data_IF_307778402958
#
_entry.id   IF_307778402958
#
_cell.length_a   1.000
_cell.length_b   1.000
_cell.length_c   1.000
_cell.angle_alpha   90.00
_cell.angle_beta   90.00
_cell.angle_gamma   90.00
#
_symmetry.space_group_name_H-M   'P 1'
#
loop_
_entity.id
_entity.type
_entity.pdbx_description
1 polymer ?
#
# COMPACT_ATOMS: atom_id res chain seq x y z
N UNK A 1 13.82 -1.82 -37.61
CA UNK A 1 13.14 -1.83 -36.81
C UNK A 1 13.45 -1.11 -35.19
N UNK A 2 13.45 -0.08 -35.48
CA UNK A 2 13.51 0.77 -34.66
C UNK A 2 12.44 2.08 -34.12
N UNK A 3 11.41 1.68 -34.67
CA UNK A 3 9.86 3.03 -34.97
C UNK A 3 9.09 2.72 -33.62
N UNK A 4 8.90 1.69 -32.75
CA UNK A 4 8.02 1.84 -31.34
C UNK A 4 8.13 1.90 -29.90
N UNK A 5 8.73 2.78 -29.70
CA UNK A 5 9.40 2.89 -28.51
C UNK A 5 9.07 4.59 -27.91
N UNK A 6 8.47 5.51 -28.58
CA UNK A 6 8.22 5.92 -28.40
C UNK A 6 6.55 7.11 -27.29
N UNK A 7 5.63 5.48 -27.81
CA UNK A 7 4.75 5.56 -26.90
C UNK A 7 4.46 5.26 -25.49
N UNK A 8 5.98 4.16 -25.09
CA UNK A 8 5.94 4.21 -23.85
C UNK A 8 6.48 4.82 -22.85
N UNK A 9 7.52 6.00 -23.06
CA UNK A 9 8.21 6.26 -21.42
C UNK A 9 7.10 7.57 -20.77
N UNK A 10 6.20 8.80 -22.06
CA UNK A 10 6.03 9.55 -21.80
C UNK A 10 4.27 9.47 -20.59
N UNK A 11 4.05 8.38 -21.41
CA UNK A 11 2.69 7.65 -21.13
C UNK A 11 3.02 7.10 -19.66
N UNK A 12 4.02 6.32 -19.15
CA UNK A 12 4.22 5.66 -17.91
C UNK A 12 4.88 7.28 -17.09
N UNK A 13 5.38 8.41 -17.15
CA UNK A 13 5.78 9.35 -16.56
C UNK A 13 4.53 9.80 -15.88
N UNK A 14 3.24 9.78 -17.05
CA UNK A 14 2.01 10.23 -16.11
C UNK A 14 1.28 9.05 -15.42
N UNK A 15 1.66 8.39 -15.52
CA UNK A 15 1.33 6.92 -14.77
C UNK A 15 1.71 7.04 -13.24
N UNK A 16 3.03 7.37 -13.30
CA UNK A 16 4.07 7.64 -12.01
C UNK A 16 3.86 8.94 -11.37
N UNK A 17 3.56 10.01 -12.07
CA UNK A 17 3.05 11.15 -11.89
C UNK A 17 1.68 11.49 -11.15
N UNK A 18 0.42 10.27 -11.72
CA UNK A 18 -0.45 10.17 -11.49
C UNK A 18 -1.17 9.85 -9.91
N UNK A 19 -0.37 9.17 -9.54
CA UNK A 19 0.20 8.03 -8.14
C UNK A 19 0.33 9.64 -7.19
N UNK A 20 1.19 10.46 -6.75
CA UNK A 20 1.59 11.36 -5.73
C UNK A 20 0.29 12.37 -6.34
N UNK A 21 -0.16 12.90 -7.47
CA UNK A 21 -0.88 13.77 -7.56
C UNK A 21 -2.38 13.52 -7.34
N UNK A 22 -3.35 12.41 -7.32
CA UNK A 22 -3.75 11.71 -6.43
C UNK A 22 -4.05 11.76 -4.93
N UNK A 23 -2.42 11.25 -4.42
CA UNK A 23 -2.66 11.05 -3.21
C UNK A 23 -2.61 12.81 -2.31
N UNK A 24 -2.09 14.08 -3.13
CA UNK A 24 -2.25 15.10 -2.69
C UNK A 24 -3.52 15.70 -2.84
N UNK A 25 -4.41 15.19 -3.31
CA UNK A 25 -5.43 15.79 -3.24
C UNK A 25 -6.50 15.17 -2.23
N UNK A 26 -6.25 13.56 -1.83
CA UNK A 26 -6.54 12.31 -0.80
C UNK A 26 -6.62 12.92 0.64
N UNK A 27 -5.20 13.32 0.75
CA UNK A 27 -4.50 14.04 1.99
C UNK A 27 -5.43 14.52 3.38
N UNK A 28 -5.71 16.08 2.20
CA UNK A 28 -6.47 16.75 3.15
C UNK A 28 -8.04 15.87 3.88
N UNK A 29 -8.67 15.19 2.76
CA UNK A 29 -9.53 14.95 2.77
C UNK A 29 -9.21 13.51 4.36
N UNK A 30 -8.47 13.15 4.50
CA UNK A 30 -8.29 11.53 5.03
C UNK A 30 -7.56 12.33 7.10
N UNK A 31 -6.95 13.88 6.82
CA UNK A 31 -7.11 14.46 8.32
C UNK A 31 -8.58 14.81 8.66
N UNK A 32 -9.11 15.25 8.03
CA UNK A 32 -10.42 15.95 8.21
C UNK A 32 -11.36 14.30 8.91
N UNK A 33 -11.50 13.69 8.25
CA UNK A 33 -12.41 12.32 8.54
C UNK A 33 -11.56 11.71 9.66
N UNK A 34 -10.20 11.80 9.98
CA UNK A 34 -9.29 11.31 11.21
C UNK A 34 -10.25 12.48 12.01
N UNK A 35 -10.09 13.48 12.08
CA UNK A 35 -10.57 14.40 13.19
C UNK A 35 -12.14 13.78 14.29
N UNK A 36 -12.86 13.63 13.37
CA UNK A 36 -14.35 13.22 13.84
C UNK A 36 -14.86 12.45 14.24
N UNK A 37 -14.23 10.79 13.90
CA UNK A 37 -14.88 9.46 14.23
C UNK A 37 -13.86 8.53 15.50
N UNK A 38 -13.35 9.59 15.62
CA UNK A 38 -11.99 8.65 16.98
C UNK A 38 -11.42 8.08 16.16
N UNK A 39 -9.82 7.90 16.75
CA UNK A 39 -8.52 7.17 15.97
C UNK A 39 -8.87 5.73 15.92
N UNK A 40 -9.74 4.74 17.04
CA UNK A 40 -9.85 3.84 16.71
C UNK A 40 -10.91 2.97 15.57
N UNK A 41 -11.84 3.58 15.29
CA UNK A 41 -12.79 3.16 14.36
C UNK A 41 -12.23 4.29 13.12
N UNK A 42 -11.55 4.80 12.72
CA UNK A 42 -10.83 5.07 11.63
C UNK A 42 -10.12 4.36 11.55
N UNK A 43 -8.89 3.76 12.25
CA UNK A 43 -8.05 2.79 11.94
C UNK A 43 -8.54 1.15 11.43
N UNK A 44 -9.64 0.92 11.64
CA UNK A 44 -10.52 -0.25 10.99
C UNK A 44 -10.89 -0.13 9.72
N UNK A 45 -11.73 1.65 9.69
CA UNK A 45 -11.86 1.56 8.47
C UNK A 45 -10.77 1.66 7.35
N UNK A 46 -9.98 2.53 8.10
CA UNK A 46 -8.55 2.38 6.62
C UNK A 46 -8.13 1.09 6.61
N UNK A 47 -8.17 0.32 7.29
CA UNK A 47 -7.51 -0.88 6.79
C UNK A 47 -8.66 -1.84 5.88
N UNK A 48 -9.93 -1.37 6.50
CA UNK A 48 -10.76 -1.86 5.28
C UNK A 48 -10.93 -1.44 4.10
N UNK A 49 -10.80 -0.15 4.02
CA UNK A 49 -10.32 0.55 2.91
C UNK A 49 -9.37 -0.05 1.91
N UNK A 50 -7.76 -0.46 2.73
CA UNK A 50 -6.65 -1.23 1.82
C UNK A 50 -6.67 -2.79 2.08
N UNK A 51 -7.61 -3.12 2.39
CA UNK A 51 -8.45 -4.57 2.09
C UNK A 51 -8.66 -4.33 0.71
N UNK A 52 -9.79 -3.53 0.34
CA UNK A 52 -10.39 -3.58 -0.25
C UNK A 52 -9.76 -2.73 -1.91
N UNK A 53 -8.86 -2.21 -1.54
CA UNK A 53 -8.02 -1.22 -2.76
C UNK A 53 -7.15 -2.46 -3.41
N UNK A 54 -6.88 -3.57 -2.42
CA UNK A 54 -5.29 -4.19 -2.73
C UNK A 54 -6.04 -6.06 -3.56
N UNK A 55 -7.57 -5.66 -2.97
CA UNK A 55 -8.64 -6.75 -3.83
C UNK A 55 -8.83 -5.87 -5.20
N UNK A 56 -9.05 -5.32 -5.20
CA UNK A 56 -9.40 -4.59 -6.38
C UNK A 56 -7.89 -4.86 -7.77
N UNK A 57 -7.19 -3.87 -6.90
CA UNK A 57 -5.34 -4.24 -7.74
C UNK A 57 -5.11 -5.32 -7.79
N UNK A 58 -5.56 -6.47 -7.76
CA UNK A 58 -5.10 -8.04 -7.53
C UNK A 58 -6.02 -8.82 -9.12
N UNK A 59 -7.23 -7.56 -9.02
CA UNK A 59 -7.89 -7.75 -10.26
C UNK A 59 -8.07 -7.26 -11.26
N UNK A 60 -6.96 -6.42 -11.51
CA UNK A 60 -6.39 -5.55 -12.55
C UNK A 60 -5.33 -6.29 -13.47
N UNK A 61 -6.36 -6.38 -15.40
CA UNK A 61 -5.42 -6.71 -15.72
C UNK A 61 -4.74 -5.98 -17.05
N UNK A 62 -4.03 -6.23 -18.25
CA UNK A 62 -3.54 -5.68 -19.08
C UNK A 62 -5.03 -4.36 -19.99
N UNK A 63 -6.04 -4.92 -19.85
CA UNK A 63 -6.94 -4.24 -20.49
C UNK A 63 -8.04 -3.60 -19.82
N UNK A 64 -7.19 -3.16 -18.31
CA UNK A 64 -8.06 -2.21 -16.85
C UNK A 64 -8.13 -1.16 -17.54
N UNK A 65 -9.30 0.10 -17.43
CA UNK A 65 -8.85 1.61 -18.10
C UNK A 65 -8.06 1.74 -16.89
N UNK A 66 -7.25 3.21 -17.44
CA UNK A 66 -6.22 3.95 -16.53
C UNK A 66 -6.90 4.23 -15.68
N UNK A 67 -8.32 4.76 -15.77
CA UNK A 67 -9.15 5.57 -14.85
C UNK A 67 -9.41 4.63 -13.43
N UNK A 68 -10.03 3.22 -13.74
CA UNK A 68 -9.75 2.10 -12.65
C UNK A 68 -8.27 1.96 -11.63
N UNK A 69 -7.31 2.05 -12.24
CA UNK A 69 -5.97 1.82 -11.48
C UNK A 69 -5.95 3.26 -10.63
N UNK A 70 -6.00 4.30 -11.05
CA UNK A 70 -6.34 5.65 -10.59
C UNK A 70 -7.15 6.06 -9.31
N UNK A 71 -8.32 5.23 -9.25
CA UNK A 71 -9.10 5.13 -8.62
C UNK A 71 -8.48 4.35 -7.49
N UNK A 72 -7.98 2.82 -7.44
CA UNK A 72 -7.41 1.90 -6.97
C UNK A 72 -6.70 2.73 -5.88
N UNK A 73 -5.27 3.06 -6.98
CA UNK A 73 -4.35 3.89 -6.10
C UNK A 73 -4.25 5.00 -5.13
N UNK A 74 -5.87 6.07 -5.75
CA UNK A 74 -6.36 6.60 -4.57
C UNK A 74 -6.94 6.13 -3.45
N UNK A 75 -7.84 5.18 -3.53
CA UNK A 75 -8.54 4.59 -2.34
C UNK A 75 -6.81 3.50 -1.37
N UNK A 76 -5.80 3.47 -1.94
CA UNK A 76 -4.58 3.55 -1.32
C UNK A 76 -3.73 4.34 -0.52
N UNK A 77 -3.77 5.76 -1.19
CA UNK A 77 -3.69 6.92 -0.58
C UNK A 77 -4.78 7.17 0.38
N UNK A 78 -5.55 7.05 -0.22
CA UNK A 78 -6.76 7.46 1.46
C UNK A 78 -6.39 6.55 2.50
N UNK A 79 -6.70 5.24 2.23
CA UNK A 79 -6.17 4.38 3.25
C UNK A 79 -5.08 4.38 4.14
N UNK A 80 -4.04 4.96 3.27
CA UNK A 80 -2.82 5.09 4.20
C UNK A 80 -2.71 6.37 5.11
N UNK A 81 -2.99 7.42 4.70
CA UNK A 81 -3.59 8.64 4.90
C UNK A 81 -4.28 8.74 6.16
N UNK A 82 -5.50 8.01 6.27
CA UNK A 82 -6.49 7.83 7.24
C UNK A 82 -5.91 6.73 8.37
N UNK A 83 -4.92 6.28 7.94
CA UNK A 83 -4.32 5.40 9.33
C UNK A 83 -2.73 6.06 9.69
N UNK A 84 -2.11 7.21 8.67
CA UNK A 84 -1.41 7.50 9.45
C UNK A 84 -0.91 8.67 10.40
N UNK A 85 -2.51 9.71 10.15
CA UNK A 85 -2.33 10.24 11.16
C UNK A 85 -2.86 10.58 12.91
N UNK A 86 -4.09 9.56 12.55
CA UNK A 86 -4.14 9.29 14.09
C UNK A 86 -3.13 9.10 14.90
N UNK A 87 -2.03 8.06 13.90
CA UNK A 87 -0.67 6.67 14.67
C UNK A 87 -0.15 7.94 14.93
N UNK A 88 0.20 8.77 14.35
CA UNK A 88 1.77 9.61 14.61
C UNK A 88 1.21 10.45 15.75
N UNK A 89 -0.01 11.23 15.60
CA UNK A 89 -0.37 11.72 16.80
C UNK A 89 -0.47 10.59 17.76
N UNK A 90 -1.24 9.86 18.10
CA UNK A 90 -0.76 9.01 19.22
C UNK A 90 0.55 8.94 19.89
N UNK A 91 1.63 8.49 18.64
CA UNK A 91 2.84 8.22 19.36
C UNK A 91 3.22 9.38 20.19
N UNK A 92 3.39 10.63 19.48
CA UNK A 92 3.64 12.03 19.79
C UNK A 92 2.89 12.38 21.06
N UNK A 93 1.55 12.20 21.42
CA UNK A 93 0.71 12.14 22.80
C UNK A 93 0.88 11.80 23.49
N UNK A 94 1.94 10.38 23.57
CA UNK A 94 2.40 9.53 24.28
C UNK A 94 3.58 9.71 25.12
N UNK A 95 4.23 10.67 24.54
CA UNK A 95 5.77 11.15 25.06
C UNK A 95 5.91 12.50 25.72
N UNK A 96 6.77 12.74 26.63
CA UNK A 96 7.08 14.00 27.10
C UNK A 96 7.80 14.98 26.21
N UNK A 97 7.48 16.44 26.03
CA UNK A 97 7.87 17.21 24.92
C UNK A 97 9.22 17.04 25.20
N UNK A 98 10.29 17.25 26.54
CA UNK A 98 11.32 17.09 26.07
C UNK A 98 12.13 15.74 25.26
N UNK A 99 11.08 14.36 24.92
CA UNK A 99 11.27 13.55 24.62
C UNK A 99 10.71 13.56 22.89
N UNK A 100 9.82 14.45 22.52
CA UNK A 100 9.64 14.29 20.95
C UNK A 100 10.57 14.30 19.95
N UNK A 101 11.88 14.65 19.73
CA UNK A 101 12.82 14.89 18.95
C UNK A 101 13.54 13.09 18.62
N UNK A 102 13.18 12.62 19.93
CA UNK A 102 14.10 11.25 19.98
C UNK A 102 12.67 10.27 19.75
N UNK A 103 10.96 11.09 19.71
CA UNK A 103 10.43 9.62 18.92
C UNK A 103 9.70 9.52 18.14
N UNK A 104 10.31 11.33 17.22
CA UNK A 104 10.26 11.40 16.08
C UNK A 104 10.70 10.59 14.88
N UNK A 105 11.88 10.75 15.66
CA UNK A 105 13.17 9.72 15.13
C UNK A 105 13.66 8.67 15.35
N UNK A 106 12.53 8.10 16.09
CA UNK A 106 12.43 6.59 16.26
C UNK A 106 10.93 6.13 15.33
N UNK A 107 10.48 6.98 15.79
CA UNK A 107 8.89 6.55 14.78
C UNK A 107 9.49 6.60 13.11
N UNK A 108 10.44 7.72 12.75
CA UNK A 108 11.04 8.01 11.78
C UNK A 108 11.77 7.03 11.00
N UNK A 109 12.83 6.05 11.74
CA UNK A 109 13.18 4.89 11.43
C UNK A 109 12.53 4.13 11.74
N UNK A 110 11.65 3.54 12.43
CA UNK A 110 10.74 2.39 12.32
C UNK A 110 9.57 2.10 11.09
N UNK A 111 9.48 4.07 10.65
CA UNK A 111 8.65 3.71 9.35
C UNK A 111 9.71 3.49 8.06
N UNK A 112 10.34 3.81 7.99
CA UNK A 112 11.51 3.65 7.15
C UNK A 112 12.26 2.17 6.78
N UNK A 113 12.39 1.56 7.83
CA UNK A 113 12.77 0.22 8.29
C UNK A 113 11.63 -1.07 7.30
N UNK A 114 10.35 -0.28 8.45
CA UNK A 114 9.58 -1.29 7.83
C UNK A 114 9.07 -0.56 6.28
N UNK A 115 9.32 0.10 5.40
CA UNK A 115 8.80 0.50 4.16
C UNK A 115 9.70 -0.35 3.41
N UNK A 116 11.28 -0.61 3.62
CA UNK A 116 12.59 -1.03 2.70
C UNK A 116 12.28 -2.61 3.09
N UNK A 117 11.92 -2.98 4.69
CA UNK A 117 11.64 -4.60 4.37
C UNK A 117 10.34 -4.93 3.75
N UNK A 118 9.31 -3.60 3.85
CA UNK A 118 7.81 -4.35 2.90
C UNK A 118 8.08 -4.17 1.60
N UNK A 119 9.32 -3.43 1.19
CA UNK A 119 8.92 -3.24 -0.51
C UNK A 119 10.59 -4.57 -0.77
N UNK A 120 10.97 -4.76 0.10
CA UNK A 120 12.31 -6.35 -0.55
C UNK A 120 11.29 -7.48 -0.35
N UNK A 121 10.36 -7.38 0.25
CA UNK A 121 9.17 -9.10 0.58
C UNK A 121 8.26 -8.74 -0.15
N UNK A 122 7.60 -7.88 -0.71
CA UNK A 122 6.77 -7.38 -1.96
C UNK A 122 7.61 -8.04 -3.51
N UNK A 123 8.89 -7.54 -3.43
CA UNK A 123 9.46 -7.87 -4.45
C UNK A 123 10.30 -9.36 -4.94
N UNK A 124 10.41 -10.21 -3.48
CA UNK A 124 10.38 -11.53 -3.32
C UNK A 124 9.40 -12.15 -3.93
N UNK A 125 8.03 -11.97 -3.30
CA UNK A 125 7.08 -12.71 -3.89
C UNK A 125 6.59 -12.39 -5.31
N UNK A 126 7.08 -10.89 -5.70
CA UNK A 126 6.66 -10.55 -7.03
C UNK A 126 7.86 -11.99 -8.03
N UNK A 127 9.19 -11.96 -7.60
CA UNK A 127 10.01 -12.93 -8.20
C UNK A 127 9.74 -14.20 -8.40
N UNK A 128 9.40 -14.63 -7.21
CA UNK A 128 8.28 -16.15 -6.48
C UNK A 128 7.31 -16.44 -7.25
N UNK A 129 6.54 -15.41 -7.59
CA UNK A 129 5.73 -15.69 -8.66
C UNK A 129 6.07 -15.77 -9.68
N UNK A 130 6.99 -14.94 -10.35
CA UNK A 130 7.47 -15.25 -12.05
C UNK A 130 8.22 -16.39 -11.79
N UNK A 131 8.31 -16.71 -11.23
CA UNK A 131 9.50 -17.69 -11.23
C UNK A 131 8.36 -19.32 -11.56
N UNK A 132 7.73 -19.03 -10.34
CA UNK A 132 6.46 -20.54 -10.34
C UNK A 132 5.67 -20.49 -11.34
N UNK A 133 5.71 -19.30 -12.63
CA UNK A 133 5.20 -19.54 -13.78
C UNK A 133 6.27 -19.97 -14.76
N UNK A 134 7.57 -19.27 -15.14
CA UNK A 134 8.69 -19.55 -15.41
C UNK A 134 9.12 -21.20 -15.93
N UNK A 135 9.07 -21.64 -14.37
CA UNK A 135 9.47 -23.01 -14.15
C UNK A 135 10.66 -22.86 -13.51
N UNK A 136 11.65 -21.71 -13.44
CA UNK A 136 13.04 -21.60 -13.62
C UNK A 136 13.08 -20.32 -12.62
N UNK A 137 14.03 -20.38 -11.73
CA UNK A 137 14.80 -19.11 -10.75
C UNK A 137 14.73 -17.87 -12.11
N UNK A 138 14.85 -16.59 -11.91
CA UNK A 138 14.34 -15.85 -12.76
C UNK A 138 14.69 -14.94 -11.69
N UNK A 139 16.06 -13.64 -12.19
CA UNK A 139 16.15 -12.24 -11.19
C UNK A 139 16.21 -10.84 -12.32
N UNK A 140 15.95 -11.33 -13.18
CA UNK A 140 15.63 -10.75 -14.68
C UNK A 140 13.87 -10.34 -14.67
N UNK A 141 13.48 -9.25 -15.01
CA UNK A 141 12.36 -9.11 -15.61
C UNK A 141 12.37 -9.84 -17.35
N UNK A 142 10.82 -10.76 -17.65
CA UNK A 142 10.99 -11.50 -18.64
C UNK A 142 10.06 -10.16 -19.57
N UNK A 143 11.28 -9.32 -20.48
CA UNK A 143 10.73 -8.45 -21.18
C UNK A 143 9.86 -9.56 -22.54
N UNK A 144 9.83 -10.72 -22.48
CA UNK A 144 9.72 -11.73 -23.16
C UNK A 144 7.83 -12.00 -23.17
N UNK A 145 7.85 -12.47 -21.86
CA UNK A 145 6.71 -12.78 -21.60
C UNK A 145 5.89 -12.15 -20.25
N UNK A 146 4.94 -11.06 -21.07
CA UNK A 146 4.61 -10.12 -20.23
C UNK A 146 3.35 -10.72 -19.03
N UNK A 147 2.98 -11.79 -19.52
CA UNK A 147 2.01 -12.99 -18.56
C UNK A 147 2.45 -13.59 -17.27
N UNK A 148 3.67 -13.86 -17.22
CA UNK A 148 4.48 -14.16 -16.08
C UNK A 148 4.49 -13.19 -15.20
N UNK A 149 4.91 -11.84 -15.87
CA UNK A 149 5.01 -10.73 -14.71
C UNK A 149 3.56 -10.70 -14.06
N UNK A 150 2.25 -10.47 -15.06
CA UNK A 150 1.39 -10.57 -14.30
C UNK A 150 0.62 -11.44 -13.16
N UNK A 151 1.21 -12.57 -13.60
CA UNK A 151 0.51 -13.57 -12.29
C UNK A 151 1.51 -13.66 -11.48
N UNK A 152 2.57 -12.99 -11.47
CA UNK A 152 3.94 -12.49 -10.17
C UNK A 152 2.98 -11.38 -9.34
N UNK A 153 2.60 -10.19 -10.54
CA UNK A 153 1.82 -9.17 -9.36
C UNK A 153 0.48 -9.76 -8.44
N UNK A 154 -0.43 -10.18 -9.56
CA UNK A 154 -1.63 -11.08 -8.83
C UNK A 154 -1.21 -12.09 -7.60
N UNK A 155 -0.40 -12.44 -7.94
CA UNK A 155 0.42 -13.53 -6.17
C UNK A 155 0.39 -12.65 -5.60
N UNK A 156 1.36 -11.42 -5.54
CA UNK A 156 1.70 -10.47 -4.60
C UNK A 156 0.90 -9.72 -3.92
N UNK A 157 -0.19 -9.64 -4.64
CA UNK A 157 -1.58 -8.61 -4.38
C UNK A 157 -1.98 -9.62 -4.07
N UNK A 158 -2.15 -10.74 -3.85
CA UNK A 158 -3.58 -11.74 -3.39
C UNK A 158 -2.57 -12.08 -1.93
N UNK A 159 -1.39 -12.33 -1.87
CA UNK A 159 -0.37 -12.69 -0.64
C UNK A 159 -0.56 -11.39 0.45
N UNK A 160 -0.11 -10.20 -0.04
CA UNK A 160 -0.53 -9.09 0.86
C UNK A 160 -2.18 -8.51 0.76
N UNK A 161 -3.19 -9.05 0.29
CA UNK A 161 -4.07 -9.07 0.87
C UNK A 161 -4.57 -10.04 2.21
N UNK A 162 -4.23 -11.12 1.93
CA UNK A 162 -4.60 -11.93 2.97
C UNK A 162 -3.62 -11.55 4.23
N UNK A 163 -2.12 -10.88 4.39
CA UNK A 163 -1.62 -10.30 5.63
C UNK A 163 -2.64 -9.44 6.30
N UNK A 164 -3.01 -7.70 5.38
CA UNK A 164 -4.23 -6.99 5.38
C UNK A 164 -4.99 -7.39 6.15
N UNK A 165 -5.70 -8.64 5.79
CA UNK A 165 -6.72 -9.37 6.62
C UNK A 165 -6.65 -9.88 7.80
N UNK A 166 -5.65 -10.79 7.68
CA UNK A 166 -4.71 -11.30 9.19
C UNK A 166 -4.52 -10.07 10.46
N UNK A 167 -4.15 -8.58 9.74
CA UNK A 167 -4.05 -7.60 10.32
C UNK A 167 -4.93 -7.00 10.41
N UNK A 168 -5.84 -6.91 9.89
CA UNK A 168 -7.80 -6.50 10.55
C UNK A 168 -8.29 -7.54 11.65
N UNK A 169 -8.42 -9.01 11.61
CA UNK A 169 -8.60 -9.72 12.54
C UNK A 169 -8.50 -9.37 13.54
N UNK A 170 -6.74 -9.35 13.77
CA UNK A 170 -6.07 -8.95 15.47
C UNK A 170 -6.16 -7.48 15.75
N UNK A 171 -6.69 -6.47 14.85
CA UNK A 171 -6.85 -5.34 15.56
C UNK A 171 -8.30 -5.56 16.07
N UNK A 172 -9.61 -6.35 15.23
CA UNK A 172 -10.65 -6.20 15.66
C UNK A 172 -10.62 -6.86 17.06
N UNK A 173 -9.94 -8.77 17.08
CA UNK A 173 -9.81 -9.20 18.68
C UNK A 173 -9.07 -8.05 19.73
N UNK A 174 -8.15 -7.19 19.39
CA UNK A 174 -7.26 -6.42 20.41
C UNK A 174 -8.72 -5.65 20.60
N UNK A 175 -9.22 -5.01 19.75
CA UNK A 175 -10.51 -4.13 20.55
C UNK A 175 -11.69 -4.53 21.13
N UNK A 176 -12.26 -5.66 21.09
CA UNK A 176 -12.88 -6.49 21.58
C UNK A 176 -12.47 -7.16 23.17
N UNK A 177 -11.07 -7.29 23.46
CA UNK A 177 -10.25 -7.52 24.27
C UNK A 177 -10.33 -6.17 24.95
N UNK A 178 -9.95 -4.86 24.66
CA UNK A 178 -9.93 -3.73 25.38
C UNK A 178 -11.59 -3.09 25.84
N UNK A 179 -12.26 -3.74 25.36
CA UNK A 179 -14.03 -3.64 25.29
C UNK A 179 -14.48 -4.43 27.12
N UNK A 180 -13.60 -5.04 27.23
CA UNK A 180 -13.91 -6.55 27.71
C UNK A 180 -13.29 -6.27 29.42
N UNK A 181 -12.26 -5.94 29.18
CA UNK A 181 -11.24 -4.96 30.60
C UNK A 181 -11.64 -3.63 31.03
#
# INVERSE_FOLDING_TARGET
MEQNRFITTDLAGLILISFPIIQIIVSPFAGWLSDRFGSHRIAAISLAMLIISQAGLASVNHTTPLLILCLWLGFVGLGNGLFQAPTNVLVMNSVSKDQLGVASGLLGFSRNTGMTVGAIFANILLFTGISMNLGHSTIDYPVAQPEAFIFGMRFTFWITTAIFVLLFIVQVAVNFKRKNT
#
